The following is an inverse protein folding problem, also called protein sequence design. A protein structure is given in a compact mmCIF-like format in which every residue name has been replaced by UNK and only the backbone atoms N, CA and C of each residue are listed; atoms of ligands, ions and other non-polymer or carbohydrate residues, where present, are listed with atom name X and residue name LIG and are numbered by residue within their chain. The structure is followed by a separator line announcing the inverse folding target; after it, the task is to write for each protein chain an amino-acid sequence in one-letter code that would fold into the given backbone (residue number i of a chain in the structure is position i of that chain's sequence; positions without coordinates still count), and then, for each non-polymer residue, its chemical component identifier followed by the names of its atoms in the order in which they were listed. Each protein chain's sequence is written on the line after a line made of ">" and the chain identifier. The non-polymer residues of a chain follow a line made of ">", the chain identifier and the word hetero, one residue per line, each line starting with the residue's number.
data_IF_903048473010
#
_entry.id   IF_903048473010
#
_cell.length_a   1.000
_cell.length_b   1.000
_cell.length_c   1.000
_cell.angle_alpha   90.00
_cell.angle_beta   90.00
_cell.angle_gamma   90.00
#
_symmetry.space_group_name_H-M   'P 1'
#
loop_
_entity.id
_entity.type
_entity.pdbx_description
1 polymer ?
#
# COMPACT_ATOMS: atom_id res chain seq x y z
N UNK A 1 -26.51 -37.24 -23.98
CA UNK A 1 -25.99 -36.15 -23.67
C UNK A 1 -26.41 -34.73 -23.42
N UNK A 2 -25.52 -34.13 -22.31
CA UNK A 2 -26.33 -33.32 -21.74
C UNK A 2 -25.85 -32.05 -22.97
N UNK A 3 -27.11 -30.92 -23.02
CA UNK A 3 -27.17 -30.23 -24.47
C UNK A 3 -26.03 -29.28 -24.53
N UNK A 4 -26.13 -29.19 -25.80
CA UNK A 4 -24.84 -27.53 -26.15
C UNK A 4 -24.95 -26.49 -24.81
N UNK A 5 -26.05 -26.29 -24.66
CA UNK A 5 -26.36 -25.36 -23.76
C UNK A 5 -26.58 -25.38 -22.34
N UNK A 6 -26.46 -26.54 -21.30
CA UNK A 6 -26.08 -27.21 -20.47
C UNK A 6 -24.89 -26.88 -19.81
N UNK A 7 -23.73 -27.26 -20.77
CA UNK A 7 -22.84 -26.98 -20.56
C UNK A 7 -22.16 -25.31 -19.97
N UNK A 8 -22.35 -24.66 -20.94
CA UNK A 8 -22.26 -23.68 -21.06
C UNK A 8 -23.19 -22.50 -19.35
N UNK A 9 -24.27 -23.46 -19.65
CA UNK A 9 -24.74 -23.01 -18.28
C UNK A 9 -24.61 -22.91 -17.20
N UNK A 10 -24.02 -24.24 -16.99
CA UNK A 10 -22.94 -24.99 -15.66
C UNK A 10 -21.84 -23.39 -15.45
N UNK A 11 -21.16 -23.83 -16.16
CA UNK A 11 -19.92 -22.45 -16.40
C UNK A 11 -20.02 -21.06 -16.12
N UNK A 12 -21.68 -20.45 -16.83
CA UNK A 12 -21.64 -19.38 -16.29
C UNK A 12 -22.17 -19.26 -15.12
N UNK A 13 -23.26 -20.12 -14.26
CA UNK A 13 -23.55 -20.33 -12.72
C UNK A 13 -22.39 -20.53 -12.19
N UNK A 14 -21.17 -21.31 -12.29
CA UNK A 14 -19.77 -21.59 -11.80
C UNK A 14 -19.46 -20.20 -11.69
N UNK A 15 -18.97 -19.70 -12.38
CA UNK A 15 -18.28 -18.09 -12.89
C UNK A 15 -18.66 -17.48 -11.52
N UNK A 16 -19.80 -17.05 -12.14
CA UNK A 16 -21.15 -15.98 -11.37
C UNK A 16 -20.92 -16.08 -9.63
N UNK A 17 -20.81 -17.21 -9.40
CA UNK A 17 -21.24 -17.24 -8.31
C UNK A 17 -19.30 -17.48 -7.51
N UNK A 18 -18.45 -17.47 -7.87
CA UNK A 18 -17.18 -17.60 -8.05
C UNK A 18 -16.47 -15.86 -7.71
N UNK A 19 -17.33 -14.99 -9.07
CA UNK A 19 -16.90 -13.84 -8.90
C UNK A 19 -17.54 -12.97 -7.62
N UNK A 20 -18.52 -13.49 -7.58
CA UNK A 20 -19.43 -12.87 -6.43
C UNK A 20 -18.64 -13.37 -4.76
N UNK A 21 -18.16 -14.20 -4.37
CA UNK A 21 -17.88 -14.86 -3.77
C UNK A 21 -16.74 -14.67 -3.26
N UNK A 22 -15.80 -14.07 -4.33
CA UNK A 22 -14.11 -13.72 -4.00
C UNK A 22 -14.24 -12.88 -3.49
N UNK A 23 -14.56 -11.46 -3.36
CA UNK A 23 -14.63 -10.54 -2.15
C UNK A 23 -14.46 -10.98 -1.08
N UNK A 24 -15.71 -11.95 -0.39
CA UNK A 24 -15.52 -12.50 0.76
C UNK A 24 -14.32 -13.32 1.53
N UNK A 25 -14.52 -13.91 0.15
CA UNK A 25 -13.47 -15.30 0.43
C UNK A 25 -11.65 -14.64 0.85
N UNK A 26 -11.58 -13.24 -0.26
CA UNK A 26 -10.20 -12.71 -0.21
C UNK A 26 -10.38 -12.07 1.24
N UNK A 27 -11.28 -11.36 1.90
CA UNK A 27 -11.42 -10.71 3.19
C UNK A 27 -11.13 -11.72 4.53
N UNK A 28 -11.88 -12.79 3.98
CA UNK A 28 -11.34 -14.32 4.82
C UNK A 28 -10.01 -14.31 5.23
N UNK A 29 -9.72 -14.53 3.36
CA UNK A 29 -7.97 -15.10 3.61
C UNK A 29 -6.95 -14.36 4.34
N UNK A 30 -6.72 -12.91 4.33
CA UNK A 30 -6.26 -11.83 4.90
C UNK A 30 -5.98 -12.03 6.62
N UNK A 31 -6.47 -12.85 7.25
CA UNK A 31 -6.09 -13.05 8.64
C UNK A 31 -5.01 -13.32 9.48
N UNK A 32 -4.31 -13.00 8.63
CA UNK A 32 -2.66 -12.75 9.05
C UNK A 32 -2.03 -11.18 8.63
N UNK A 33 -2.14 -10.39 9.51
CA UNK A 33 -1.00 -9.46 9.40
C UNK A 33 0.18 -9.51 9.19
N UNK A 34 0.56 -8.76 8.29
CA UNK A 34 2.12 -9.02 8.40
C UNK A 34 2.55 -8.09 8.75
N UNK A 35 1.93 -7.35 9.25
CA UNK A 35 2.49 -6.15 10.35
C UNK A 35 2.22 -6.63 11.71
N UNK A 36 2.82 -7.35 12.39
CA UNK A 36 2.63 -7.60 14.14
C UNK A 36 2.80 -6.18 14.66
N UNK A 37 1.19 -5.58 15.29
CA UNK A 37 1.02 -4.41 15.78
C UNK A 37 1.79 -4.20 16.87
N UNK A 38 2.55 -5.49 17.52
CA UNK A 38 3.42 -5.82 19.33
C UNK A 38 4.51 -5.52 18.32
N UNK A 39 4.88 -5.74 17.45
CA UNK A 39 6.48 -5.23 16.83
C UNK A 39 6.37 -3.61 17.12
N UNK A 40 7.39 -3.07 17.43
CA UNK A 40 7.10 -1.62 17.52
C UNK A 40 8.07 -1.34 15.78
N UNK A 41 7.43 -0.97 14.78
CA UNK A 41 8.20 -0.16 13.57
C UNK A 41 9.76 0.20 13.85
N UNK A 42 10.65 -0.47 13.20
CA UNK A 42 12.08 -0.40 13.35
C UNK A 42 12.40 1.40 13.42
N UNK A 43 12.72 1.66 14.45
CA UNK A 43 12.84 3.45 14.86
C UNK A 43 13.47 3.96 13.71
N UNK A 44 14.13 3.40 12.64
CA UNK A 44 14.36 3.92 11.06
C UNK A 44 13.34 4.57 10.66
N UNK A 45 12.14 3.85 10.85
CA UNK A 45 10.30 4.34 9.61
C UNK A 45 9.53 5.04 10.41
N UNK A 46 9.84 5.22 11.82
CA UNK A 46 9.36 6.19 12.96
C UNK A 46 10.65 6.61 13.60
N UNK A 47 11.62 7.92 12.81
CA UNK A 47 12.20 8.79 13.69
C UNK A 47 12.40 9.81 13.03
N UNK A 48 11.51 10.40 12.07
CA UNK A 48 11.45 11.94 11.51
C UNK A 48 10.71 12.58 12.47
N UNK A 49 11.54 12.73 13.45
CA UNK A 49 11.14 13.61 14.69
C UNK A 49 10.58 15.30 13.56
N UNK A 50 10.03 16.62 14.56
CA UNK A 50 9.83 18.06 13.71
C UNK A 50 10.75 18.27 13.14
N UNK A 51 12.11 17.96 13.31
CA UNK A 51 12.78 18.70 12.45
C UNK A 51 13.68 17.73 11.11
N UNK A 52 12.98 17.16 10.44
CA UNK A 52 14.09 16.56 9.48
C UNK A 52 14.34 17.00 8.39
N UNK A 53 15.70 17.78 8.29
CA UNK A 53 16.59 18.18 7.71
C UNK A 53 16.87 17.32 6.44
N UNK A 54 15.93 17.31 5.74
CA UNK A 54 16.57 16.56 4.23
C UNK A 54 17.30 17.64 3.39
N UNK A 55 17.93 17.11 4.04
CA UNK A 55 19.46 18.16 3.41
C UNK A 55 19.42 19.00 2.40
N UNK A 56 19.15 20.23 3.28
CA UNK A 56 18.67 21.47 1.98
C UNK A 56 20.07 21.73 1.50
N UNK A 57 20.14 21.20 0.37
CA UNK A 57 21.76 21.43 -0.16
C UNK A 57 22.14 23.04 -0.21
N UNK A 58 22.46 23.55 1.01
CA UNK A 58 23.35 25.05 1.30
C UNK A 58 23.89 24.96 -0.28
N UNK A 59 23.36 25.62 -1.25
CA UNK A 59 23.46 26.52 -2.82
C UNK A 59 24.19 27.40 -2.49
N UNK A 60 25.05 27.57 -2.46
CA UNK A 60 25.99 29.48 -2.70
C UNK A 60 26.75 29.75 -0.98
N UNK A 61 28.19 30.27 -0.95
CA UNK A 61 28.27 31.08 0.12
C UNK A 61 27.41 32.71 -0.30
N UNK A 62 26.54 32.88 0.61
CA UNK A 62 25.74 34.36 0.38
C UNK A 62 26.86 35.46 -0.19
N UNK A 63 26.77 36.29 -0.71
CA UNK A 63 27.07 37.22 -1.28
C UNK A 63 26.82 38.60 -0.37
N UNK A 64 27.49 38.96 0.43
CA UNK A 64 28.09 40.37 1.00
C UNK A 64 26.50 40.82 2.14
N UNK A 65 26.85 41.03 3.23
CA UNK A 65 25.66 42.48 3.58
C UNK A 65 27.35 43.66 3.45
N UNK A 66 27.15 44.55 3.02
CA UNK A 66 27.79 45.88 3.29
C UNK A 66 27.85 46.16 4.55
N UNK A 67 29.06 46.52 4.72
CA UNK A 67 29.29 47.34 6.27
C UNK A 67 29.36 48.64 5.45
N UNK A 68 28.30 49.34 6.02
CA UNK A 68 28.46 51.08 6.48
C UNK A 68 29.28 51.10 7.96
N UNK A 69 30.32 51.89 6.86
CA UNK A 69 30.99 52.99 8.02
C UNK A 69 32.13 53.58 7.34
#
# INVERSE_FOLDING_TARGET
>A
MPGRNAIVASGLVAFATAGLLFPLVLSKMHSKPIIDSSKPLSPGAIMRGPYTNTGSRDVGPDPTPRKLS
#
